data_IF_548314619460
#
_entry.id   IF_548314619460
#
_cell.length_a   1.000
_cell.length_b   1.000
_cell.length_c   1.000
_cell.angle_alpha   90.00
_cell.angle_beta   90.00
_cell.angle_gamma   90.00
#
_symmetry.space_group_name_H-M   'P 1'
#
loop_
_entity.id
_entity.type
_entity.pdbx_description
1 polymer ?
#
# COMPACT_ATOMS: atom_id res chain seq x y z
N UNK A 1 -15.63 -19.99 -11.46
CA UNK A 1 -16.32 -18.54 -10.98
C UNK A 1 -15.13 -17.70 -11.32
N UNK A 2 -15.23 -17.02 -12.69
CA UNK A 2 -14.27 -16.45 -12.91
C UNK A 2 -14.61 -14.60 -11.82
N UNK A 3 -13.51 -14.16 -10.87
CA UNK A 3 -13.95 -13.19 -10.04
C UNK A 3 -13.01 -11.80 -10.33
N UNK A 4 -13.79 -10.54 -10.21
CA UNK A 4 -12.70 -9.80 -10.50
C UNK A 4 -11.68 -9.56 -9.29
N UNK A 5 -10.68 -9.37 -9.97
CA UNK A 5 -9.29 -9.51 -9.35
C UNK A 5 -9.01 -8.20 -8.69
N UNK A 6 -9.18 -7.25 -7.10
CA UNK A 6 -8.57 -6.54 -6.80
C UNK A 6 -6.98 -6.78 -7.27
N UNK A 7 -6.52 -5.37 -7.36
CA UNK A 7 -5.13 -4.87 -7.24
C UNK A 7 -4.59 -4.41 -6.20
N UNK A 8 -5.46 -3.80 -4.96
CA UNK A 8 -5.03 -3.19 -4.05
C UNK A 8 -4.11 -4.21 -3.28
N UNK A 9 -3.06 -4.20 -3.38
CA UNK A 9 -1.43 -4.79 -2.57
C UNK A 9 -0.88 -4.17 -1.47
N UNK A 10 -0.31 -4.58 -0.44
CA UNK A 10 0.19 -4.42 0.79
C UNK A 10 1.27 -3.29 0.46
N UNK A 11 1.95 -2.82 1.81
CA UNK A 11 2.86 -2.23 1.93
C UNK A 11 3.89 -3.29 1.65
N UNK A 12 5.30 -2.61 0.69
CA UNK A 12 6.26 -3.06 0.34
C UNK A 12 6.48 -3.79 -0.83
N UNK A 13 5.47 -4.03 -1.44
CA UNK A 13 4.99 -4.98 -2.90
C UNK A 13 5.60 -4.13 -3.79
N UNK A 14 6.59 -4.48 -4.40
CA UNK A 14 7.38 -4.24 -5.62
C UNK A 14 6.33 -4.16 -6.29
N UNK A 15 6.50 -3.01 -7.46
CA UNK A 15 5.75 -3.34 -8.69
C UNK A 15 6.71 -2.79 -10.29
N UNK A 16 5.79 -3.09 -11.15
CA UNK A 16 6.03 -2.04 -12.43
C UNK A 16 5.16 -1.62 -12.92
N UNK A 17 5.37 -0.46 -13.90
CA UNK A 17 3.87 0.31 -14.47
C UNK A 17 4.25 -0.54 -15.77
N UNK A 18 3.06 -1.08 -15.78
CA UNK A 18 2.48 -1.66 -17.42
C UNK A 18 2.55 -1.11 -18.39
N UNK A 19 2.56 -1.45 -19.94
CA UNK A 19 3.13 -1.04 -20.98
C UNK A 19 2.23 -0.45 -21.80
N UNK A 20 0.78 -0.32 -20.91
CA UNK A 20 -0.65 0.37 -21.32
C UNK A 20 -0.94 1.63 -20.66
N UNK A 21 0.33 2.26 -20.06
CA UNK A 21 0.05 3.32 -19.39
C UNK A 21 0.56 4.59 -19.99
N UNK A 22 -0.29 5.50 -20.10
CA UNK A 22 -0.13 6.27 -20.79
C UNK A 22 0.29 8.36 -20.10
N UNK A 23 0.78 7.77 -18.70
CA UNK A 23 1.24 9.05 -17.62
C UNK A 23 2.21 9.22 -18.14
N UNK A 24 2.43 10.96 -17.94
CA UNK A 24 3.81 11.87 -18.52
C UNK A 24 4.78 11.81 -17.28
N UNK A 25 4.32 11.53 -16.06
CA UNK A 25 5.68 11.01 -15.01
C UNK A 25 5.69 9.86 -14.68
N UNK A 26 4.86 8.56 -14.82
CA UNK A 26 5.37 7.68 -14.72
C UNK A 26 5.53 6.60 -16.30
N UNK A 27 6.55 6.95 -16.75
CA UNK A 27 6.98 6.02 -18.05
C UNK A 27 6.67 4.20 -17.93
N UNK A 28 6.17 3.66 -19.04
CA UNK A 28 6.03 1.94 -18.74
C UNK A 28 7.48 1.74 -18.50
N UNK A 29 7.41 0.51 -17.72
CA UNK A 29 8.45 0.49 -17.05
C UNK A 29 9.15 0.58 -15.80
N UNK A 30 8.57 1.68 -15.24
CA UNK A 30 9.20 2.46 -13.91
C UNK A 30 8.60 1.65 -12.77
N UNK A 31 10.23 1.17 -12.27
CA UNK A 31 9.63 0.16 -10.84
C UNK A 31 9.86 0.93 -9.68
N UNK A 32 9.13 0.22 -8.38
CA UNK A 32 9.18 1.41 -6.98
C UNK A 32 8.36 0.47 -6.44
N UNK A 33 8.20 0.11 -5.40
CA UNK A 33 7.26 -0.55 -3.73
C UNK A 33 6.18 0.46 -3.50
N UNK A 34 4.78 0.26 -3.41
CA UNK A 34 3.59 0.33 -2.81
C UNK A 34 3.88 0.24 -1.25
N UNK A 35 3.56 1.69 -1.06
CA UNK A 35 3.73 2.08 0.66
C UNK A 35 2.27 1.88 1.61
N UNK A 36 1.33 2.85 0.89
CA UNK A 36 -0.29 2.37 1.05
C UNK A 36 -1.04 3.30 0.74
N UNK A 37 -2.64 2.86 1.08
CA UNK A 37 -3.60 3.27 0.47
C UNK A 37 -3.73 4.51 1.07
N UNK A 38 -3.72 6.08 0.05
CA UNK A 38 -3.69 7.32 1.04
C UNK A 38 -5.39 7.20 0.79
N UNK A 39 -6.19 7.24 -0.54
CA UNK A 39 -7.54 7.25 -0.27
C UNK A 39 -7.91 7.68 -1.81
N UNK A 40 -9.26 7.18 -1.70
CA UNK A 40 -10.57 7.12 -3.21
C UNK A 40 -9.92 8.14 -4.08
N UNK A 41 -9.86 8.10 -5.48
CA UNK A 41 -10.88 9.34 -6.38
C UNK A 41 -11.50 9.86 -5.90
N UNK A 42 -11.94 10.91 -5.88
CA UNK A 42 -13.28 11.57 -5.59
C UNK A 42 -14.37 11.75 -6.83
N UNK A 43 -13.47 11.73 -8.18
CA UNK A 43 -14.36 11.31 -9.47
C UNK A 43 -15.01 10.17 -9.69
N UNK A 44 -13.50 9.31 -9.22
CA UNK A 44 -13.86 7.86 -9.78
C UNK A 44 -13.87 6.81 -9.01
N UNK A 45 -15.15 6.00 -8.61
CA UNK A 45 -15.34 5.01 -8.10
C UNK A 45 -14.38 3.93 -7.83
N UNK A 46 -13.66 3.44 -8.92
CA UNK A 46 -12.76 2.38 -9.42
C UNK A 46 -11.49 2.73 -9.23
N UNK A 47 -11.10 3.84 -8.39
CA UNK A 47 -9.74 4.56 -8.53
C UNK A 47 -9.42 4.70 -7.07
N UNK A 48 -7.73 4.51 -7.03
CA UNK A 48 -7.24 4.86 -5.31
C UNK A 48 -6.01 5.76 -5.83
N UNK A 49 -5.62 6.58 -4.70
CA UNK A 49 -4.20 7.02 -4.74
C UNK A 49 -3.66 6.10 -3.75
N UNK A 50 -2.38 5.72 -3.96
CA UNK A 50 -1.32 4.89 -3.53
C UNK A 50 0.14 6.59 -3.19
N UNK A 51 0.27 6.23 -1.97
CA UNK A 51 1.70 6.47 -1.56
C UNK A 51 2.93 5.34 -2.03
N UNK A 52 3.19 5.99 -3.51
CA UNK A 52 4.41 4.98 -3.90
C UNK A 52 5.98 5.28 -3.29
N UNK A 53 7.29 4.61 -3.30
CA UNK A 53 8.83 5.04 -3.96
C UNK A 53 8.65 4.59 -4.80
N UNK A 54 9.59 5.18 -5.53
CA UNK A 54 10.25 4.83 -7.16
C UNK A 54 11.66 5.15 -7.08
N UNK A 55 12.45 4.07 -7.16
CA UNK A 55 13.81 3.86 -7.47
C UNK A 55 14.66 4.50 -9.06
N UNK A 56 15.03 5.46 -8.69
CA UNK A 56 15.46 6.34 -10.11
C UNK A 56 16.87 6.28 -10.24
N UNK A 57 17.32 6.24 -11.17
CA UNK A 57 18.94 6.85 -11.52
C UNK A 57 18.87 7.95 -11.78
N UNK A 58 19.70 9.09 -10.89
CA UNK A 58 20.19 10.51 -10.93
C UNK A 58 21.12 10.74 -12.72
N UNK A 59 21.37 12.40 -12.60
CA UNK A 59 21.72 12.10 -13.68
C UNK A 59 23.49 12.33 -13.70
N UNK A 60 24.04 12.05 -12.54
CA UNK A 60 24.99 11.20 -12.14
C UNK A 60 25.11 9.68 -12.31
N UNK A 61 24.20 8.76 -12.83
CA UNK A 61 23.91 7.66 -12.65
C UNK A 61 23.58 6.67 -11.10
N UNK A 62 23.93 7.65 -10.27
CA UNK A 62 23.82 7.08 -8.91
C UNK A 62 21.89 6.88 -8.54
N UNK A 63 21.63 6.20 -7.51
CA UNK A 63 20.41 5.74 -7.40
C UNK A 63 19.85 6.58 -6.67
N UNK A 64 18.84 6.93 -6.57
CA UNK A 64 18.00 7.72 -5.74
C UNK A 64 16.61 6.80 -5.41
N UNK A 65 15.82 7.68 -4.27
CA UNK A 65 14.45 7.63 -3.81
C UNK A 65 13.70 8.37 -3.76
N UNK A 66 12.47 7.92 -4.96
CA UNK A 66 11.98 9.54 -4.88
C UNK A 66 10.02 9.04 -4.43
N UNK A 67 9.60 9.90 -3.75
CA UNK A 67 8.64 9.65 -2.68
C UNK A 67 7.43 10.30 -3.54
N UNK A 68 6.25 9.52 -4.08
CA UNK A 68 4.81 10.42 -5.14
C UNK A 68 3.76 9.52 -4.18
N UNK A 69 2.85 10.37 -5.06
CA UNK A 69 1.67 9.50 -4.98
C UNK A 69 1.33 9.27 -6.83
N UNK A 70 0.62 7.59 -6.65
CA UNK A 70 0.14 7.59 -7.70
C UNK A 70 -1.07 7.01 -8.02
N UNK A 71 -2.02 7.36 -8.97
CA UNK A 71 -3.64 7.50 -8.81
C UNK A 71 -3.64 5.51 -9.45
N UNK A 72 -4.16 5.20 -9.37
CA UNK A 72 -4.08 3.52 -9.72
C UNK A 72 -5.46 2.71 -9.92
N UNK A 73 -6.32 2.11 -10.79
CA UNK A 73 -7.53 1.41 -10.95
C UNK A 73 -7.81 0.39 -10.32
N UNK A 74 -8.76 -0.51 -9.45
CA UNK A 74 -8.87 -1.06 -8.03
C UNK A 74 -8.99 -2.23 -8.51
N UNK A 75 -10.00 -2.53 -9.73
CA UNK A 75 -10.21 -3.77 -10.63
C UNK A 75 -9.18 -3.15 -12.23
N UNK A 76 -8.74 -4.16 -12.18
CA UNK A 76 -8.11 -4.33 -13.92
C UNK A 76 -8.69 -5.43 -14.68
N UNK A 77 -10.06 -5.25 -15.23
CA UNK A 77 -10.10 -6.03 -16.38
C UNK A 77 -10.01 -5.61 -17.84
N UNK A 78 -9.45 -6.13 -18.58
CA UNK A 78 -8.99 -5.98 -19.93
C UNK A 78 -10.56 -5.08 -20.94
N UNK A 79 -11.73 -5.63 -20.59
CA UNK A 79 -13.12 -4.84 -21.03
C UNK A 79 -13.05 -3.37 -20.39
N UNK A 80 -13.05 -3.44 -19.17
CA UNK A 80 -12.74 -1.91 -17.75
C UNK A 80 -11.86 -1.07 -18.96
N UNK A 81 -10.75 -1.24 -18.85
CA UNK A 81 -9.69 -0.52 -19.45
C UNK A 81 -9.82 -0.11 -21.01
N UNK A 82 -10.37 -1.48 -21.45
CA UNK A 82 -10.36 -0.94 -23.18
C UNK A 82 -12.03 0.05 -23.66
N UNK A 83 -12.70 0.09 -22.34
CA UNK A 83 -14.08 0.87 -22.50
C UNK A 83 -13.61 2.06 -21.96
N UNK A 84 -12.71 2.29 -21.53
CA UNK A 84 -12.37 3.56 -20.81
C UNK A 84 -12.26 4.87 -22.38
N UNK A 85 -11.79 4.49 -23.85
CA UNK A 85 -11.92 4.94 -24.69
C UNK A 85 -13.21 4.98 -25.29
N UNK A 86 -14.47 4.64 -24.87
CA UNK A 86 -15.70 4.77 -25.15
C UNK A 86 -17.18 4.96 -24.34
N UNK A 87 -16.84 5.72 -22.77
CA UNK A 87 -17.51 5.90 -21.85
C UNK A 87 -17.15 6.82 -21.23
N UNK A 88 -18.28 7.92 -21.65
CA UNK A 88 -18.32 9.48 -21.11
C UNK A 88 -17.75 9.54 -19.48
N UNK A 89 -18.38 8.38 -18.52
CA UNK A 89 -18.32 8.03 -17.44
C UNK A 89 -16.96 7.15 -16.64
N UNK A 90 -15.74 6.90 -17.76
CA UNK A 90 -14.64 6.44 -17.53
C UNK A 90 -13.52 7.93 -17.35
N UNK A 91 -12.69 7.70 -16.49
CA UNK A 91 -11.73 8.54 -16.61
C UNK A 91 -11.38 9.03 -18.28
N UNK A 92 -11.83 10.22 -18.89
CA UNK A 92 -11.01 10.17 -19.93
C UNK A 92 -9.50 9.96 -20.18
N UNK A 93 -9.39 9.22 -21.32
CA UNK A 93 -7.32 8.89 -21.70
C UNK A 93 -6.68 10.04 -21.82
N UNK A 94 -7.55 11.58 -21.86
CA UNK A 94 -6.20 12.64 -21.31
C UNK A 94 -6.42 13.34 -20.57
N UNK A 95 -6.80 12.77 -19.29
CA UNK A 95 -6.17 12.49 -17.77
C UNK A 95 -5.61 11.96 -17.30
N UNK A 96 -4.03 12.52 -17.92
CA UNK A 96 -2.80 12.26 -17.98
C UNK A 96 -2.52 11.44 -16.39
N UNK A 97 -3.36 10.28 -15.13
CA UNK A 97 -2.59 10.29 -14.18
C UNK A 97 -2.61 8.90 -14.07
N UNK A 98 -3.36 7.46 -14.40
CA UNK A 98 -4.11 6.62 -13.75
C UNK A 98 -3.00 5.55 -14.32
N UNK A 99 -1.73 4.91 -13.76
CA UNK A 99 -1.10 4.17 -14.27
C UNK A 99 -1.25 2.91 -13.90
N UNK A 100 -0.98 1.54 -14.85
CA UNK A 100 -1.10 0.38 -14.15
C UNK A 100 -0.08 -0.26 -13.48
N UNK A 101 -0.30 -1.23 -12.63
CA UNK A 101 0.34 -1.10 -11.43
C UNK A 101 0.72 -3.01 -11.59
N UNK A 102 1.82 -3.67 -11.80
CA UNK A 102 1.70 -4.90 -11.73
C UNK A 102 2.57 -5.46 -10.64
N UNK A 103 2.27 -5.72 -9.33
CA UNK A 103 2.69 -5.83 -8.32
C UNK A 103 3.40 -7.53 -8.59
N UNK A 104 4.57 -7.43 -8.04
CA UNK A 104 5.41 -8.53 -7.85
C UNK A 104 5.23 -9.33 -6.32
N UNK A 105 5.29 -10.61 -7.01
CA UNK A 105 4.96 -11.05 -4.85
C UNK A 105 6.74 -11.04 -4.20
N UNK A 106 5.85 -10.90 -2.96
CA UNK A 106 7.04 -10.30 -2.04
C UNK A 106 7.23 -12.09 -0.87
N UNK A 107 8.57 -12.48 -1.63
CA UNK A 107 8.93 -13.78 0.09
C UNK A 107 9.51 -13.11 1.07
N UNK A 108 10.05 -13.55 1.93
CA UNK A 108 10.69 -13.41 2.65
C UNK A 108 12.18 -13.86 2.45
N UNK A 109 12.92 -14.57 1.74
CA UNK A 109 14.15 -14.60 1.26
C UNK A 109 14.37 -13.15 -0.13
N UNK A 110 13.19 -13.21 -0.77
CA UNK A 110 13.25 -11.59 -1.68
C UNK A 110 14.00 -10.65 -0.99
N UNK A 111 13.04 -10.40 0.13
CA UNK A 111 13.35 -9.05 1.26
C UNK A 111 14.84 -9.11 1.65
N UNK A 112 15.41 -10.29 1.96
CA UNK A 112 16.79 -10.35 2.24
C UNK A 112 17.99 -10.49 1.26
N UNK A 113 17.47 -10.96 0.00
CA UNK A 113 18.23 -11.28 -1.33
C UNK A 113 18.31 -10.05 -1.77
N UNK A 114 17.08 -8.87 -1.76
CA UNK A 114 17.24 -7.53 -2.42
C UNK A 114 18.60 -6.65 -2.40
N UNK A 115 18.67 -6.10 -3.55
CA UNK A 115 19.99 -5.46 -2.95
C UNK A 115 19.46 -4.33 -2.73
N UNK A 116 20.72 -3.28 -1.89
CA UNK A 116 21.07 -2.16 -1.03
C UNK A 116 19.66 -1.33 -1.26
N UNK A 117 19.58 -0.39 -2.56
CA UNK A 117 18.64 0.48 -2.91
C UNK A 117 17.32 0.03 -2.51
N UNK A 118 16.91 -1.19 -3.22
CA UNK A 118 15.84 -1.98 -3.03
C UNK A 118 15.03 -1.96 -1.82
N UNK A 119 15.85 -2.70 -0.86
CA UNK A 119 16.03 -2.77 0.90
C UNK A 119 15.61 -1.82 1.28
N UNK A 120 16.34 -0.66 1.05
CA UNK A 120 16.01 1.06 1.67
C UNK A 120 14.69 1.32 1.56
N UNK A 121 14.23 0.89 0.19
CA UNK A 121 13.62 1.32 -0.34
C UNK A 121 12.25 0.98 0.10
N UNK A 122 12.02 -0.53 0.27
CA UNK A 122 11.27 -1.33 1.36
C UNK A 122 10.94 -1.09 2.56
N UNK A 123 12.55 -0.65 3.56
CA UNK A 123 12.25 -0.27 4.39
C UNK A 123 11.56 1.29 4.81
N UNK A 124 12.18 2.21 4.35
CA UNK A 124 11.18 3.46 3.45
C UNK A 124 9.58 3.13 3.67
N UNK A 125 9.36 2.52 2.80
CA UNK A 125 7.79 2.19 2.54
C UNK A 125 7.04 2.11 3.87
N UNK A 126 7.85 0.75 4.91
CA UNK A 126 7.46 0.38 5.86
C UNK A 126 7.43 2.02 6.74
N UNK A 127 8.10 2.01 6.96
CA UNK A 127 8.63 3.27 7.92
C UNK A 127 7.30 4.72 7.54
N UNK A 128 6.87 4.81 6.19
CA UNK A 128 6.21 5.83 5.99
C UNK A 128 4.64 4.76 6.57
N UNK A 129 4.42 4.01 6.29
CA UNK A 129 3.18 3.25 6.60
C UNK A 129 2.84 3.21 8.21
N UNK A 130 3.99 3.27 8.72
CA UNK A 130 4.20 3.14 10.37
C UNK A 130 3.67 4.56 10.99
N UNK A 131 4.39 5.41 10.33
CA UNK A 131 3.99 6.84 10.50
C UNK A 131 3.21 7.00 10.56
N UNK A 132 2.32 6.94 9.23
CA UNK A 132 0.64 7.13 9.03
C UNK A 132 -0.03 6.61 9.80
N UNK A 133 0.01 5.47 9.96
CA UNK A 133 -0.44 4.69 11.61
C UNK A 133 -0.32 5.22 12.95
N UNK A 134 0.64 5.49 13.27
CA UNK A 134 1.32 6.42 14.37
C UNK A 134 0.47 8.23 14.51
N UNK A 135 0.50 8.32 13.03
CA UNK A 135 -0.76 9.96 13.65
C UNK A 135 -2.17 9.75 13.42
N UNK A 136 -2.68 8.59 13.08
CA UNK A 136 -3.98 8.36 13.25
C UNK A 136 -4.25 7.79 15.13
N UNK A 137 -2.75 7.35 15.78
CA UNK A 137 -2.97 7.57 17.09
C UNK A 137 -2.89 8.37 17.64
N UNK A 138 -2.18 9.68 17.58
CA UNK A 138 -1.89 10.74 18.24
C UNK A 138 -2.38 11.38 19.48
N UNK A 139 -4.05 10.68 19.72
CA UNK A 139 -4.63 10.27 21.06
C UNK A 139 -4.14 10.49 22.13
N UNK A 140 -3.28 9.46 22.26
CA UNK A 140 -2.11 8.90 23.48
C UNK A 140 -1.82 9.83 23.94
N UNK A 141 -1.98 10.06 25.22
CA UNK A 141 -1.52 10.99 26.37
C UNK A 141 -0.48 10.44 26.75
N UNK A 142 -0.09 9.47 27.13
CA UNK A 142 1.03 8.91 27.97
C UNK A 142 1.92 8.80 26.75
N UNK A 143 3.32 8.87 26.88
CA UNK A 143 3.89 7.87 25.64
C UNK A 143 5.11 6.38 27.15
N UNK A 144 5.08 5.75 26.32
CA UNK A 144 5.93 4.69 27.07
C UNK A 144 7.27 4.73 27.62
N UNK A 145 8.16 5.06 28.72
CA UNK A 145 8.96 5.09 28.86
C UNK A 145 10.43 4.03 28.78
N UNK A 146 9.94 2.99 28.38
CA UNK A 146 10.26 1.75 27.64
C UNK A 146 11.24 1.85 26.52
N UNK A 147 12.40 1.86 26.04
CA UNK A 147 12.77 1.45 24.88
C UNK A 147 12.00 0.08 24.22
N UNK A 148 11.86 -0.49 24.81
CA UNK A 148 11.40 -2.01 24.34
C UNK A 148 9.93 -1.81 23.80
N UNK A 149 9.37 -0.62 24.22
CA UNK A 149 8.13 -0.33 23.92
C UNK A 149 7.72 -0.46 22.53
N UNK A 150 6.48 -1.15 21.84
CA UNK A 150 6.73 -0.92 20.44
C UNK A 150 6.58 0.72 19.75
N UNK A 151 5.60 1.50 20.61
CA UNK A 151 6.06 2.89 20.19
C UNK A 151 7.32 3.67 19.94
N UNK A 152 8.33 2.95 20.79
CA UNK A 152 10.09 3.14 20.88
C UNK A 152 10.55 2.78 19.68
N UNK A 153 10.33 2.08 19.34
CA UNK A 153 10.87 0.84 18.49
C UNK A 153 10.35 1.61 16.75
N UNK A 154 9.07 1.99 16.66
CA UNK A 154 8.76 3.01 15.97
C UNK A 154 9.32 4.55 15.43
N UNK A 155 9.70 4.84 16.96
CA UNK A 155 10.11 6.19 16.88
C UNK A 155 11.69 6.16 16.38
N UNK A 156 12.19 4.99 16.97
CA UNK A 156 13.78 5.00 16.65
C UNK A 156 13.70 4.41 15.07
N UNK A 157 13.03 3.57 14.55
CA UNK A 157 12.74 3.69 13.21
C UNK A 157 12.69 4.24 12.17
N UNK A 158 11.80 5.39 12.92
CA UNK A 158 11.44 6.98 11.86
C UNK A 158 12.29 8.05 12.07
N UNK A 159 13.06 7.64 13.14
CA UNK A 159 14.49 8.98 13.30
C UNK A 159 15.68 8.36 12.61
N UNK A 160 15.54 7.57 12.53
CA UNK A 160 16.88 6.72 10.71
C UNK A 160 16.23 7.56 9.66
N UNK A 161 14.82 7.94 9.54
CA UNK A 161 14.26 8.24 8.26
C UNK A 161 13.33 10.28 8.36
N UNK A 162 14.04 10.45 9.27
CA UNK A 162 13.86 12.19 9.49
C UNK A 162 14.51 13.00 9.00
N UNK A 163 15.61 13.23 8.05
CA UNK A 163 16.43 13.98 7.82
C UNK A 163 15.92 14.55 6.36
N UNK A 164 16.09 16.48 6.76
CA UNK A 164 15.98 16.88 4.94
C UNK A 164 17.44 16.10 4.22
N UNK A 165 17.08 15.50 3.52
CA UNK A 165 18.06 14.64 2.66
C UNK A 165 19.39 15.33 1.79
N UNK A 166 20.62 15.35 1.89
CA UNK A 166 21.49 15.67 1.32
C UNK A 166 22.43 14.63 0.89
N UNK A 167 22.55 14.30 -0.46
CA UNK A 167 23.45 13.18 -1.20
C UNK A 167 24.48 12.81 -0.40
N UNK A 168 25.22 13.26 0.66
CA UNK A 168 26.02 12.71 1.51
C UNK A 168 25.54 11.74 2.50
N UNK A 169 24.59 12.19 3.19
CA UNK A 169 23.67 11.35 4.37
C UNK A 169 23.05 10.05 3.77
N UNK A 170 22.55 9.84 1.93
CA UNK A 170 22.32 8.89 1.58
C UNK A 170 23.50 7.91 1.57
N UNK A 171 24.76 7.70 1.48
CA UNK A 171 25.77 7.11 1.41
C UNK A 171 26.06 6.27 2.81
N UNK A 172 26.05 6.92 3.60
CA UNK A 172 25.75 6.64 5.14
C UNK A 172 24.73 5.81 5.67
N UNK A 173 23.93 5.88 5.30
CA UNK A 173 22.70 4.79 5.16
C UNK A 173 22.52 3.68 4.59
N UNK A 174 23.42 3.94 3.11
CA UNK A 174 23.18 2.61 2.65
C UNK A 174 23.70 2.01 3.12
N UNK A 175 25.12 1.89 3.08
CA UNK A 175 25.92 1.19 4.22
C UNK A 175 25.76 0.82 5.70
N UNK A 176 24.94 1.69 6.39
CA UNK A 176 24.91 1.05 7.58
C UNK A 176 23.47 -0.05 7.11
N UNK A 177 22.78 0.20 6.01
CA UNK A 177 21.50 -1.14 5.77
C UNK A 177 21.67 -2.14 5.17
N UNK A 178 23.08 -2.15 4.26
CA UNK A 178 23.67 -3.07 3.79
C UNK A 178 24.41 -4.03 4.50
N UNK A 179 24.32 -3.79 5.83
CA UNK A 179 25.37 -4.17 6.79
C UNK A 179 24.25 -5.93 7.40
N UNK A 180 24.84 -6.93 6.95
CA UNK A 180 23.90 -8.13 7.01
C UNK A 180 23.12 -8.05 8.47
N UNK A 181 23.68 -8.16 9.49
CA UNK A 181 23.55 -7.78 10.90
C UNK A 181 22.00 -6.96 10.90
N UNK A 182 21.99 -5.55 10.56
CA UNK A 182 21.12 -4.46 10.52
C UNK A 182 19.58 -4.90 9.82
N UNK A 183 20.08 -5.26 8.40
CA UNK A 183 18.87 -5.76 7.55
C UNK A 183 18.04 -7.16 8.12
N UNK A 184 18.72 -8.08 9.04
CA UNK A 184 17.93 -8.84 9.31
C UNK A 184 17.10 -8.70 10.61
N UNK A 185 17.71 -8.20 11.57
CA UNK A 185 17.03 -6.92 12.65
C UNK A 185 16.38 -6.11 12.16
N UNK A 186 16.04 -5.36 11.49
CA UNK A 186 14.79 -4.56 10.93
C UNK A 186 13.74 -5.56 10.50
N UNK A 187 13.66 -6.23 9.41
CA UNK A 187 12.89 -7.46 9.00
C UNK A 187 12.16 -7.65 10.16
N UNK A 188 12.78 -8.49 11.05
CA UNK A 188 12.70 -9.04 12.21
C UNK A 188 11.47 -8.25 13.21
N UNK A 189 12.11 -6.53 13.52
CA UNK A 189 11.31 -5.82 14.32
C UNK A 189 10.50 -5.15 13.40
N UNK A 190 10.50 -4.92 12.11
CA UNK A 190 9.69 -4.82 11.56
C UNK A 190 7.99 -5.71 11.29
N UNK A 191 8.35 -7.08 11.25
CA UNK A 191 7.46 -8.17 11.75
C UNK A 191 6.79 -8.12 12.72
N UNK A 192 7.47 -7.68 13.86
CA UNK A 192 7.13 -7.75 15.95
C UNK A 192 6.01 -6.33 15.80
N UNK A 193 6.51 -5.43 14.68
CA UNK A 193 5.61 -3.64 14.94
C UNK A 193 4.47 -4.50 14.14
N UNK A 194 4.43 -4.85 13.23
CA UNK A 194 3.30 -4.92 12.43
C UNK A 194 2.28 -6.14 12.83
N UNK A 195 2.56 -6.77 13.95
CA UNK A 195 1.88 -8.04 14.67
C UNK A 195 1.61 -6.85 16.04
N UNK A 196 2.54 -6.59 16.59
CA UNK A 196 1.73 -5.37 17.85
C UNK A 196 0.69 -4.82 17.57
N UNK A 197 0.70 -3.94 16.23
CA UNK A 197 0.07 -3.27 16.04
C UNK A 197 -1.41 -3.49 14.83
N UNK A 198 -1.82 -4.92 15.72
CA UNK A 198 -3.00 -5.46 15.02
C UNK A 198 -3.84 -4.95 14.44
N UNK A 199 -4.49 -4.19 15.84
CA UNK A 199 -5.59 -3.18 15.85
C UNK A 199 -5.75 -2.22 14.75
N UNK A 200 -4.58 -1.32 14.21
CA UNK A 200 -4.19 -0.46 13.38
C UNK A 200 -4.21 -1.38 11.74
N UNK A 201 -3.59 -2.26 11.93
CA UNK A 201 -3.35 -3.53 10.70
C UNK A 201 -4.92 -3.79 10.06
N UNK A 202 -5.10 -4.13 11.13
CA UNK A 202 -6.80 -4.45 10.59
C UNK A 202 -7.50 -3.21 10.14
N UNK A 203 -7.49 -2.21 11.42
CA UNK A 203 -8.09 -0.68 10.31
C UNK A 203 -7.81 -0.53 8.95
N UNK A 204 -6.49 -0.89 8.68
CA UNK A 204 -5.92 -0.29 7.47
C UNK A 204 -6.45 -1.77 6.58
N UNK A 205 -6.87 -2.76 6.72
CA UNK A 205 -7.25 -3.85 5.95
C UNK A 205 -8.52 -3.55 5.47
N UNK A 206 -9.18 -2.95 7.16
CA UNK A 206 -10.87 -2.39 6.47
C UNK A 206 -11.20 -1.14 6.04
N UNK A 207 -10.24 -0.12 5.53
CA UNK A 207 -10.10 0.53 4.80
C UNK A 207 -9.56 0.29 3.02
N UNK A 208 -9.06 -0.80 3.02
CA UNK A 208 -9.08 -1.43 1.78
C UNK A 208 -10.12 -2.19 1.06
N UNK A 209 -10.59 -3.03 1.65
CA UNK A 209 -11.63 -3.57 1.85
C UNK A 209 -13.05 -2.71 1.75
N UNK A 210 -12.97 -1.80 1.89
CA UNK A 210 -14.28 -0.85 1.92
C UNK A 210 -14.18 0.05 0.26
N UNK A 211 -13.17 -0.10 0.56
CA UNK A 211 -12.73 0.98 -0.79
C UNK A 211 -13.16 -0.20 -2.31
N UNK A 212 -12.54 -1.55 -2.04
CA UNK A 212 -13.05 -2.28 -3.08
C UNK A 212 -14.43 -2.61 -3.24
N UNK A 213 -15.02 -2.72 -1.54
CA UNK A 213 -16.70 -3.21 -1.86
C UNK A 213 -16.93 -1.39 -2.66
N UNK A 214 -17.14 -0.90 -2.40
CA UNK A 214 -17.55 1.04 -3.33
C UNK A 214 -17.56 0.78 -4.42
N UNK A 215 -16.30 0.17 -4.87
CA UNK A 215 -15.71 0.12 -6.45
C UNK A 215 -16.50 -0.58 -6.89
N UNK A 216 -16.90 -1.65 -6.19
CA UNK A 216 -17.27 -3.34 -6.76
C UNK A 216 -18.75 -2.83 -6.88
N UNK A 217 -19.51 -2.36 -6.37
CA UNK A 217 -20.85 -1.80 -6.06
C UNK A 217 -21.07 -1.13 -7.55
N UNK A 218 -20.48 -0.21 -7.29
CA UNK A 218 -20.12 0.93 -8.48
C UNK A 218 -20.15 0.07 -10.15
N UNK A 219 -19.28 -0.33 -10.15
CA UNK A 219 -19.02 -1.44 -11.49
C UNK A 219 -20.95 -2.55 -11.56
N UNK A 220 -21.19 -2.74 -10.31
CA UNK A 220 -22.33 -3.95 -10.23
C UNK A 220 -23.48 -3.31 -10.99
N UNK A 221 -23.37 -1.81 -10.48
CA UNK A 221 -24.62 -1.10 -10.87
C UNK A 221 -24.45 -0.74 -12.13
N UNK A 222 -23.37 -0.33 -12.64
CA UNK A 222 -23.24 -0.23 -14.34
C UNK A 222 -22.49 -1.50 -14.97
N UNK A 223 -22.75 -2.54 -14.75
CA UNK A 223 -22.29 -3.99 -14.98
C UNK A 223 -22.62 -4.10 -16.99
N UNK A 224 -23.39 -3.80 -17.23
CA UNK A 224 -23.95 -3.72 -18.80
C UNK A 224 -22.91 -2.49 -19.47
N UNK A 225 -22.52 -1.18 -18.73
CA UNK A 225 -21.82 -0.46 -19.19
C UNK A 225 -20.31 -0.82 -19.46
N UNK A 226 -19.79 -2.16 -18.54
CA UNK A 226 -18.66 -2.43 -18.08
C UNK A 226 -18.06 -3.73 -18.86
N UNK A 227 -19.43 -4.03 -19.77
CA UNK A 227 -19.26 -5.20 -20.78
C UNK A 227 -19.17 -6.57 -19.45
N UNK A 228 -19.83 -6.21 -18.18
CA UNK A 228 -19.55 -7.31 -16.79
C UNK A 228 -20.71 -8.00 -17.36
N UNK A 229 -20.77 -9.39 -17.77
CA UNK A 229 -22.33 -10.52 -17.27
C UNK A 229 -22.81 -10.24 -15.84
N UNK A 230 -23.88 -10.28 -15.40
CA UNK A 230 -25.00 -10.25 -14.43
C UNK A 230 -24.09 -11.07 -13.63
N UNK A 231 -24.15 -12.62 -13.84
CA UNK A 231 -24.07 -13.96 -13.21
C UNK A 231 -22.45 -13.11 -12.31
N UNK A 232 -21.16 -12.78 -13.17
CA UNK A 232 -20.15 -12.54 -13.03
C UNK A 232 -20.07 -10.98 -11.63
N UNK A 233 -20.59 -10.22 -11.94
CA UNK A 233 -20.90 -8.96 -11.28
C UNK A 233 -21.55 -9.31 -10.05
N UNK A 234 -22.71 -9.95 -9.71
CA UNK A 234 -23.21 -10.98 -8.34
C UNK A 234 -22.68 -11.45 -7.39
N UNK A 235 -21.62 -12.29 -8.31
CA UNK A 235 -20.96 -13.31 -7.57
C UNK A 235 -19.46 -12.76 -7.06
N UNK A 236 -18.99 -11.32 -7.71
CA UNK A 236 -18.04 -10.84 -7.51
C UNK A 236 -18.49 -9.74 -6.53
N UNK A 237 -19.67 -8.94 -5.76
CA UNK A 237 -20.01 -8.02 -5.15
C UNK A 237 -20.43 -9.01 -3.87
N UNK A 238 -20.95 -10.69 -3.98
CA UNK A 238 -20.88 -11.65 -2.97
C UNK A 238 -18.91 -11.60 -2.33
N UNK A 239 -18.84 -12.13 -2.88
CA UNK A 239 -17.00 -12.26 -2.90
C UNK A 239 -16.87 -11.07 -1.84
N UNK A 240 -16.64 -9.88 -2.21
CA UNK A 240 -16.05 -8.84 -1.79
C UNK A 240 -16.80 -8.33 -0.60
N UNK A 241 -18.35 -8.28 -0.18
CA UNK A 241 -19.16 -8.04 0.82
C UNK A 241 -18.79 -9.14 1.96
N UNK A 242 -18.57 -10.65 1.44
CA UNK A 242 -18.07 -11.38 2.74
C UNK A 242 -16.57 -11.01 3.57
N UNK A 243 -15.72 -10.30 2.01
CA UNK A 243 -14.41 -10.45 2.35
C UNK A 243 -14.75 -9.31 3.32
N UNK A 244 -15.59 -8.15 3.26
CA UNK A 244 -15.55 -6.95 4.25
C UNK A 244 -15.93 -7.15 5.56
N UNK A 245 -17.22 -8.40 5.34
CA UNK A 245 -17.81 -8.78 6.65
C UNK A 245 -16.54 -9.36 7.39
N UNK A 246 -15.81 -10.63 6.91
CA UNK A 246 -14.88 -10.85 7.75
C UNK A 246 -13.65 -10.25 8.61
N UNK A 247 -13.35 -9.30 7.20
CA UNK A 247 -12.50 -8.09 7.98
C UNK A 247 -12.85 -7.45 9.47
N UNK A 248 -14.43 -6.93 9.20
CA UNK A 248 -15.22 -6.26 10.29
C UNK A 248 -15.76 -7.05 11.84
N UNK A 249 -15.42 -8.50 11.24
CA UNK A 249 -15.95 -9.38 12.49
C UNK A 249 -14.49 -9.60 13.08
N UNK A 250 -12.99 -9.47 12.44
CA UNK A 250 -11.74 -9.56 12.88
C UNK A 250 -11.92 -8.05 13.74
N UNK A 251 -12.31 -6.93 13.06
CA UNK A 251 -11.61 -5.53 14.20
C UNK A 251 -12.89 -5.76 15.59
N UNK A 252 -13.54 -5.94 15.48
CA UNK A 252 -14.66 -6.23 16.44
C UNK A 252 -14.19 -7.23 17.58
N UNK A 253 -13.80 -8.66 17.04
CA UNK A 253 -13.15 -9.32 17.89
C UNK A 253 -12.33 -8.69 18.62
N UNK A 254 -10.99 -7.88 17.55
CA UNK A 254 -9.73 -7.31 18.66
C UNK A 254 -10.12 -6.56 19.59
N UNK A 255 -11.59 -5.73 19.12
CA UNK A 255 -12.13 -4.48 20.18
C UNK A 255 -12.67 -5.20 21.98
N UNK A 256 -13.29 -6.38 21.49
CA UNK A 256 -13.62 -6.91 22.67
C UNK A 256 -12.65 -7.77 23.44
N UNK A 257 -11.61 -8.29 22.93
CA UNK A 257 -10.46 -8.93 23.53
C UNK A 257 -10.08 -7.66 24.21
N UNK A 258 -9.68 -6.75 23.65
CA UNK A 258 -8.89 -5.32 24.50
C UNK A 258 -9.77 -4.98 25.03
N UNK A 259 -11.05 -4.84 25.61
CA UNK A 259 -12.01 -4.44 26.67
C UNK A 259 -12.22 -5.78 27.67
N UNK A 260 -12.27 -6.70 27.24
CA UNK A 260 -11.82 -7.98 28.84
C UNK A 260 -10.54 -7.82 28.77
N UNK A 261 -9.47 -7.63 28.44
CA UNK A 261 -7.83 -7.83 29.00
C UNK A 261 -7.57 -6.33 30.07
N UNK A 262 -8.69 -4.82 29.60
CA UNK A 262 -8.55 -3.83 30.91
C UNK A 262 -9.56 -4.36 32.00
N UNK A 263 -10.82 -5.18 31.93
CA UNK A 263 -11.61 -5.58 32.88
C UNK A 263 -10.53 -6.78 33.85
N UNK A 264 -9.69 -6.91 33.50
CA UNK A 264 -8.85 -7.49 34.46
C UNK A 264 -7.28 -6.91 35.30
N UNK A 265 -7.01 -5.58 34.96
CA UNK A 265 -6.07 -5.19 35.92
C UNK A 265 -7.09 -3.48 36.79
#
# INVERSE_FOLDING_TARGET
MKILQSNISGCGVPYKVGTNSEDGVYKPGTLGLLSFVKGRDLDFANVVYFHVITIRRGKGGKQRLDFNEISFPIFNTKNIMEMSKTADHMPPLDRRYYVVIEPQPLSFNHTMEMDGHDFLAWACCHAKYLSQLRRSTSGFRMWPKDNKHIMNIMSAMNDYMSGNYNDEQHVDMFEKYTAGGVREDFVRKMRKISSALAQSHVTYKLKTAKLEYDAIVHVHKNAKLFGVDKKTADATLKHHTTKLEKITQLRDRQRHNKSKANVMF
#
